data_IF_520955186070
#
_entry.id   IF_520955186070
#
_cell.length_a   1.000
_cell.length_b   1.000
_cell.length_c   1.000
_cell.angle_alpha   90.00
_cell.angle_beta   90.00
_cell.angle_gamma   90.00
#
_symmetry.space_group_name_H-M   'P 1'
#
loop_
_entity.id
_entity.type
_entity.pdbx_description
1 polymer ?
#
# COMPACT_ATOMS: atom_id res chain seq x y z
N UNK A 1 22.92 44.69 9.71
CA UNK A 1 22.31 43.03 10.43
C UNK A 1 20.94 42.93 10.07
N UNK A 2 20.61 43.23 8.83
CA UNK A 2 19.70 42.92 7.81
C UNK A 2 19.75 41.47 6.93
N UNK A 3 20.64 41.18 6.34
CA UNK A 3 20.78 40.62 5.11
C UNK A 3 20.91 38.92 5.89
N UNK A 4 21.38 38.58 6.98
CA UNK A 4 21.60 37.53 7.54
C UNK A 4 20.08 36.64 7.75
N UNK A 5 18.89 37.42 7.94
CA UNK A 5 17.73 36.79 8.36
C UNK A 5 16.70 36.72 6.86
N UNK A 6 17.30 36.66 5.78
CA UNK A 6 16.32 36.55 4.75
C UNK A 6 16.99 34.92 4.01
N UNK A 7 18.27 34.71 4.42
CA UNK A 7 18.78 33.33 4.13
C UNK A 7 18.04 31.95 4.76
N UNK A 8 17.85 32.31 6.34
CA UNK A 8 17.12 31.44 6.86
C UNK A 8 15.70 30.86 6.58
N UNK A 9 15.01 31.86 5.85
CA UNK A 9 13.60 31.68 5.56
C UNK A 9 13.83 30.92 4.02
N UNK A 10 14.81 31.16 3.22
CA UNK A 10 14.82 30.28 2.00
C UNK A 10 15.48 28.90 2.07
N UNK A 11 15.56 28.38 3.34
CA UNK A 11 16.46 27.14 3.89
C UNK A 11 15.32 25.84 3.96
N UNK A 12 14.71 26.84 5.17
CA UNK A 12 13.21 25.99 5.11
C UNK A 12 12.56 25.53 4.26
N UNK A 13 12.50 25.85 2.98
CA UNK A 13 11.29 25.51 2.01
C UNK A 13 12.02 24.50 1.03
N UNK A 14 13.34 23.85 1.58
CA UNK A 14 13.70 22.80 0.67
C UNK A 14 13.90 21.56 1.71
N UNK A 15 13.28 21.22 2.39
CA UNK A 15 13.11 19.96 3.20
C UNK A 15 11.70 18.96 3.03
N UNK A 16 10.99 19.73 2.25
CA UNK A 16 9.52 19.30 2.45
C UNK A 16 9.30 18.24 0.90
N UNK A 17 10.05 17.27 0.91
CA UNK A 17 10.06 16.59 0.00
C UNK A 17 10.50 14.77 0.23
N UNK A 18 10.62 14.65 1.34
CA UNK A 18 11.03 13.01 2.14
C UNK A 18 9.88 12.24 1.92
N UNK A 19 9.74 12.34 0.90
CA UNK A 19 8.94 10.79 0.03
C UNK A 19 9.78 9.62 0.26
N UNK A 20 10.07 8.87 1.30
CA UNK A 20 10.68 7.60 2.00
C UNK A 20 12.18 7.42 1.19
N UNK A 21 13.43 7.83 1.32
CA UNK A 21 13.95 7.85 0.10
C UNK A 21 14.04 6.81 -0.48
N UNK A 22 13.78 5.15 0.18
CA UNK A 22 13.26 3.89 -0.71
C UNK A 22 12.31 3.92 -1.99
N UNK A 23 11.41 4.85 -1.89
CA UNK A 23 10.66 5.11 -2.72
C UNK A 23 11.34 5.78 -4.24
N UNK A 24 12.36 5.97 -3.91
CA UNK A 24 13.72 6.51 -4.62
C UNK A 24 13.79 5.21 -5.58
N UNK A 25 13.62 4.43 -5.27
CA UNK A 25 14.22 2.88 -5.68
C UNK A 25 13.30 2.43 -6.61
N UNK A 26 11.96 2.60 -5.65
CA UNK A 26 10.96 2.31 -6.93
C UNK A 26 10.76 2.86 -8.32
N UNK A 27 11.86 2.18 -9.02
CA UNK A 27 12.00 2.68 -10.65
C UNK A 27 10.87 2.11 -11.31
N UNK A 28 10.38 2.64 -12.18
CA UNK A 28 9.30 1.75 -12.69
C UNK A 28 10.20 1.77 -14.03
N UNK A 29 9.95 0.25 -14.28
CA UNK A 29 11.16 0.46 -16.03
C UNK A 29 10.55 1.07 -16.93
N UNK A 30 11.27 1.22 -17.55
CA UNK A 30 10.68 2.55 -18.92
C UNK A 30 9.87 1.45 -19.72
N UNK A 31 10.32 0.30 -19.88
CA UNK A 31 9.57 -0.68 -20.44
C UNK A 31 8.37 -1.43 -20.21
N UNK A 32 6.89 -0.77 -20.77
CA UNK A 32 5.97 -0.69 -20.62
C UNK A 32 5.38 -2.56 -19.74
N UNK A 33 6.23 -3.42 -20.38
CA UNK A 33 6.47 -4.89 -20.21
C UNK A 33 6.72 -5.47 -18.92
N UNK A 34 7.12 -4.43 -17.96
CA UNK A 34 7.80 -4.69 -16.82
C UNK A 34 6.36 -4.88 -15.85
N UNK A 35 6.41 -6.21 -15.26
CA UNK A 35 5.60 -6.28 -14.05
C UNK A 35 6.42 -6.96 -12.80
N UNK A 36 5.64 -6.53 -11.50
CA UNK A 36 6.35 -7.25 -10.13
C UNK A 36 5.54 -8.58 -10.01
N UNK A 37 6.39 -9.24 -10.20
CA UNK A 37 5.91 -10.84 -9.89
C UNK A 37 5.49 -11.08 -8.45
N UNK A 38 5.10 -12.10 -7.78
CA UNK A 38 4.70 -12.81 -6.33
C UNK A 38 5.87 -12.47 -5.05
N UNK A 39 6.98 -12.53 -6.13
CA UNK A 39 8.60 -12.47 -5.52
C UNK A 39 8.81 -11.19 -5.13
N UNK A 40 8.37 -10.12 -5.56
CA UNK A 40 8.91 -8.60 -6.00
C UNK A 40 9.54 -8.43 -6.93
N UNK A 41 10.06 -9.11 -7.89
CA UNK A 41 10.88 -9.55 -8.83
C UNK A 41 10.06 -8.54 -9.87
N UNK A 42 10.68 -8.09 -11.06
CA UNK A 42 10.48 -7.54 -11.70
C UNK A 42 10.57 -8.48 -12.97
N UNK A 43 9.74 -8.85 -13.73
CA UNK A 43 9.38 -9.81 -15.17
C UNK A 43 9.20 -8.76 -16.23
N UNK A 44 9.81 -8.45 -17.00
CA UNK A 44 9.77 -7.70 -18.74
C UNK A 44 9.19 -9.37 -19.49
N UNK A 45 8.10 -8.78 -19.94
CA UNK A 45 8.08 -10.02 -21.34
C UNK A 45 8.29 -9.04 -22.55
N UNK A 46 8.38 -9.39 -23.64
CA UNK A 46 9.24 -8.89 -24.36
C UNK A 46 7.82 -7.52 -25.47
N UNK A 47 7.22 -8.46 -26.73
CA UNK A 47 5.53 -7.63 -26.62
C UNK A 47 4.43 -8.61 -26.37
N UNK A 48 3.87 -7.35 -25.53
CA UNK A 48 2.55 -8.17 -24.85
C UNK A 48 1.42 -7.49 -25.74
N UNK A 49 0.79 -8.11 -26.31
CA UNK A 49 -0.29 -8.15 -27.57
C UNK A 49 -1.29 -7.56 -26.45
N UNK A 50 -2.19 -6.47 -27.02
CA UNK A 50 -3.23 -5.55 -26.75
C UNK A 50 -4.36 -6.14 -25.80
N UNK A 51 -4.65 -6.43 -24.48
CA UNK A 51 -5.76 -7.24 -24.39
C UNK A 51 -7.44 -6.82 -24.70
N UNK A 52 -7.66 -7.52 -25.71
CA UNK A 52 -9.30 -7.01 -26.20
C UNK A 52 -10.44 -7.27 -25.59
N UNK A 53 -9.96 -8.01 -24.30
CA UNK A 53 -11.16 -7.99 -23.56
C UNK A 53 -11.04 -6.86 -22.82
N UNK A 54 -10.52 -5.79 -22.66
CA UNK A 54 -10.63 -4.32 -21.87
C UNK A 54 -11.76 -3.76 -22.53
N UNK A 55 -12.44 -3.34 -22.40
CA UNK A 55 -13.21 -2.61 -22.77
C UNK A 55 -13.10 -0.78 -22.49
N UNK A 56 -13.08 -0.41 -21.26
CA UNK A 56 -11.98 0.72 -20.56
C UNK A 56 -11.40 0.97 -19.28
N UNK A 57 -10.20 1.01 -19.80
CA UNK A 57 -9.13 1.31 -18.50
C UNK A 57 -9.44 2.72 -17.93
N UNK A 58 -9.33 2.42 -17.03
CA UNK A 58 -9.44 3.71 -16.27
C UNK A 58 -7.93 4.46 -15.56
N UNK A 59 -7.41 5.02 -15.84
CA UNK A 59 -5.84 5.62 -15.83
C UNK A 59 -5.95 6.76 -14.15
N UNK A 60 -5.77 5.79 -13.24
CA UNK A 60 -5.99 6.36 -11.80
C UNK A 60 -4.53 7.08 -11.64
N UNK A 61 -3.21 6.91 -12.02
CA UNK A 61 -1.63 7.51 -12.13
C UNK A 61 -1.93 8.90 -12.90
N UNK A 62 -2.96 9.68 -12.84
CA UNK A 62 -2.73 11.03 -13.43
C UNK A 62 -2.97 12.30 -12.44
N UNK A 63 -2.77 13.40 -12.70
CA UNK A 63 -2.71 14.42 -11.51
C UNK A 63 -4.63 15.13 -11.00
N UNK A 64 -4.25 15.57 -9.96
CA UNK A 64 -5.88 16.00 -8.95
C UNK A 64 -7.07 16.83 -9.53
N UNK A 65 -6.85 17.04 -11.33
CA UNK A 65 -7.21 17.34 -11.90
C UNK A 65 -8.21 16.45 -12.91
N UNK A 66 -8.13 15.27 -12.78
CA UNK A 66 -8.92 14.13 -13.70
C UNK A 66 -9.88 13.70 -13.46
N UNK A 67 -10.82 13.33 -14.44
CA UNK A 67 -11.89 12.46 -14.33
C UNK A 67 -12.24 11.55 -13.62
N UNK A 68 -11.01 10.82 -13.07
CA UNK A 68 -10.98 9.72 -12.49
C UNK A 68 -10.81 10.25 -10.63
N UNK A 69 -10.41 11.36 -10.36
CA UNK A 69 -10.08 11.34 -9.13
C UNK A 69 -10.88 11.13 -8.26
N UNK A 70 -12.36 11.20 -7.97
CA UNK A 70 -13.04 10.82 -7.35
C UNK A 70 -13.16 9.14 -6.87
N UNK A 71 -12.48 8.34 -7.50
CA UNK A 71 -12.03 6.64 -7.53
C UNK A 71 -11.45 6.79 -6.56
N UNK A 72 -10.25 7.72 -6.74
CA UNK A 72 -8.92 7.55 -5.67
C UNK A 72 -9.24 8.33 -4.56
N UNK A 73 -10.12 9.26 -4.14
CA UNK A 73 -10.44 9.62 -3.01
C UNK A 73 -11.64 8.93 -2.37
N UNK A 74 -12.37 7.91 -2.78
CA UNK A 74 -13.32 7.44 -2.36
C UNK A 74 -11.99 5.63 -1.72
N UNK A 75 -11.21 5.31 -2.75
CA UNK A 75 -10.20 4.67 -2.52
C UNK A 75 -9.31 5.01 -1.40
N UNK A 76 -9.01 6.31 -1.35
CA UNK A 76 -8.29 6.51 -0.12
C UNK A 76 -8.92 7.29 1.40
N UNK A 77 -10.42 7.79 1.08
CA UNK A 77 -11.05 7.75 2.71
C UNK A 77 -11.67 6.55 3.24
N UNK A 78 -11.46 5.29 2.08
CA UNK A 78 -12.13 4.10 2.47
C UNK A 78 -11.28 3.26 3.71
N UNK A 79 -9.89 3.24 2.94
CA UNK A 79 -8.64 3.35 3.50
C UNK A 79 -8.29 3.72 4.69
N UNK A 80 -7.94 4.70 4.79
CA UNK A 80 -7.94 5.82 6.17
C UNK A 80 -8.71 5.86 6.99
N UNK A 81 -9.91 5.88 6.53
CA UNK A 81 -11.08 5.72 7.30
C UNK A 81 -11.51 4.42 8.18
N UNK A 82 -11.48 3.42 7.76
CA UNK A 82 -10.87 1.83 8.08
C UNK A 82 -9.61 2.19 9.52
N UNK A 83 -9.00 2.44 9.15
CA UNK A 83 -7.28 2.60 9.52
C UNK A 83 -7.74 3.58 10.95
N UNK A 84 -8.75 4.27 11.08
CA UNK A 84 -8.72 5.79 11.95
C UNK A 84 -9.73 4.86 12.85
N UNK A 85 -10.84 3.85 12.66
CA UNK A 85 -12.04 3.64 13.21
C UNK A 85 -10.90 2.42 14.16
N UNK A 86 -10.28 1.41 13.47
CA UNK A 86 -9.83 0.31 14.50
C UNK A 86 -8.66 1.22 15.37
N UNK A 87 -7.45 2.37 15.00
CA UNK A 87 -7.18 3.15 15.58
C UNK A 87 -7.59 3.48 17.05
N UNK A 88 -8.77 4.05 17.06
CA UNK A 88 -10.03 4.72 17.75
C UNK A 88 -10.00 3.50 19.00
N UNK A 89 -10.50 2.43 18.23
CA UNK A 89 -11.26 1.55 19.39
C UNK A 89 -10.19 0.71 19.79
N UNK A 90 -9.03 0.54 18.97
CA UNK A 90 -7.78 -0.25 19.99
C UNK A 90 -6.81 1.10 20.73
N UNK A 91 -6.99 2.22 20.59
CA UNK A 91 -6.23 3.28 21.27
C UNK A 91 -4.67 3.38 20.22
N UNK A 92 -4.71 3.02 19.13
CA UNK A 92 -3.21 2.79 18.75
C UNK A 92 -2.46 4.42 18.52
N UNK A 93 -1.46 4.58 18.51
CA UNK A 93 -0.85 5.44 18.23
C UNK A 93 0.03 5.66 17.11
N UNK A 94 0.32 5.16 16.08
CA UNK A 94 1.32 5.33 15.20
C UNK A 94 0.89 4.58 13.58
N UNK A 95 -0.85 4.90 13.49
CA UNK A 95 -1.68 4.54 12.28
C UNK A 95 -1.00 6.08 11.62
N UNK A 96 -0.27 5.33 10.62
CA UNK A 96 0.34 6.67 9.57
C UNK A 96 -1.07 6.49 8.46
N UNK A 97 -0.84 7.91 8.07
CA UNK A 97 -2.27 8.16 7.01
C UNK A 97 -1.67 7.74 5.46
N UNK A 98 -2.10 6.91 4.79
CA UNK A 98 -2.29 6.22 3.34
C UNK A 98 -2.41 7.86 2.61
N UNK A 99 -1.22 8.02 1.40
CA UNK A 99 -1.49 9.03 0.30
C UNK A 99 -1.31 8.29 -0.59
N UNK A 100 -1.92 8.97 -1.66
CA UNK A 100 -1.73 8.11 -3.20
C UNK A 100 -0.11 8.41 -3.87
N UNK A 101 -0.01 7.48 -4.25
CA UNK A 101 1.27 7.45 -5.01
C UNK A 101 1.32 6.89 -6.82
N UNK A 102 0.76 7.78 -7.52
CA UNK A 102 0.90 7.70 -9.13
C UNK A 102 1.97 6.51 -9.78
N UNK A 103 2.98 6.34 -8.98
CA UNK A 103 4.28 4.98 -9.43
C UNK A 103 3.18 3.93 -9.02
N UNK A 104 2.62 3.61 -7.76
CA UNK A 104 2.06 2.41 -7.88
C UNK A 104 0.77 2.57 -8.47
N UNK A 105 0.11 3.59 -9.25
CA UNK A 105 -0.62 3.33 -9.48
C UNK A 105 -0.59 3.10 -11.44
N UNK A 106 0.80 3.16 -11.78
CA UNK A 106 1.17 2.83 -13.01
C UNK A 106 1.17 1.61 -12.99
N UNK A 107 1.66 0.90 -11.32
CA UNK A 107 2.37 -0.29 -11.40
C UNK A 107 1.06 -1.65 -11.68
N UNK A 108 0.05 -1.10 -11.54
CA UNK A 108 -1.33 -1.52 -11.00
C UNK A 108 -1.51 -1.65 -12.94
N UNK A 109 -2.04 -0.74 -12.88
CA UNK A 109 -1.99 -0.03 -14.30
C UNK A 109 -1.33 -1.29 -15.24
N UNK A 110 -0.26 -1.42 -15.44
CA UNK A 110 0.22 -2.47 -16.23
C UNK A 110 -0.20 -3.89 -15.94
N UNK A 111 -0.65 -3.87 -14.84
CA UNK A 111 -1.57 -5.42 -14.72
C UNK A 111 -2.88 -5.43 -15.55
N UNK A 112 -3.53 -4.46 -15.92
CA UNK A 112 -4.66 -4.33 -16.95
C UNK A 112 -3.96 -4.39 -18.42
N UNK A 113 -2.71 -3.71 -18.62
CA UNK A 113 -2.46 -3.42 -19.59
C UNK A 113 -1.96 -5.12 -19.98
N UNK A 114 -1.68 -6.13 -19.08
CA UNK A 114 -1.13 -7.33 -19.48
C UNK A 114 -2.43 -8.54 -19.16
N UNK A 115 -3.68 -8.08 -19.37
CA UNK A 115 -4.66 -8.39 -19.28
C UNK A 115 -5.31 -9.65 -17.93
N UNK A 116 -4.31 -9.19 -17.01
CA UNK A 116 -4.57 -9.50 -15.52
C UNK A 116 -5.95 -9.04 -15.40
N UNK A 117 -6.86 -9.53 -14.40
CA UNK A 117 -8.22 -9.40 -13.73
C UNK A 117 -8.26 -9.04 -11.70
N UNK A 118 -6.99 -9.67 -11.79
CA UNK A 118 -6.57 -9.69 -10.52
C UNK A 118 -4.79 -9.88 -9.83
N UNK A 119 -4.84 -9.76 -9.36
CA UNK A 119 -2.98 -10.46 -8.89
C UNK A 119 -3.27 -10.92 -7.42
N UNK A 120 -3.66 -11.82 -7.54
CA UNK A 120 -3.46 -13.00 -6.51
C UNK A 120 -2.40 -13.53 -6.66
N UNK A 121 -1.51 -13.42 -5.48
CA UNK A 121 -0.05 -13.87 -5.27
C UNK A 121 -1.14 -14.97 -4.39
N UNK A 122 -1.46 -16.39 -5.01
CA UNK A 122 -2.30 -17.38 -4.40
C UNK A 122 -0.53 -18.24 -3.59
N UNK A 123 -0.95 -18.51 -2.60
CA UNK A 123 0.08 -18.60 -1.26
C UNK A 123 0.70 -20.52 -2.24
N UNK A 124 1.66 -19.80 -3.42
CA UNK A 124 2.34 -20.73 -3.07
C UNK A 124 3.63 -20.44 -2.01
N UNK A 125 3.08 -21.11 -1.05
CA UNK A 125 3.46 -21.76 0.60
C UNK A 125 5.71 -21.86 0.37
N UNK A 126 6.15 -21.33 1.46
CA UNK A 126 7.70 -21.41 2.12
C UNK A 126 8.51 -20.74 1.09
N UNK A 127 8.72 -20.50 0.31
CA UNK A 127 9.40 -19.71 -0.36
C UNK A 127 10.62 -19.13 0.15
N UNK A 128 9.63 -17.48 1.11
CA UNK A 128 10.44 -16.80 2.01
C UNK A 128 10.78 -17.45 3.57
N UNK A 129 10.18 -18.29 3.95
CA UNK A 129 10.61 -18.94 4.82
C UNK A 129 12.35 -19.86 5.16
N UNK A 130 12.81 -20.30 3.77
CA UNK A 130 13.88 -20.40 3.38
C UNK A 130 15.11 -19.67 2.69
N UNK A 131 14.58 -18.95 2.29
CA UNK A 131 15.55 -17.70 1.80
C UNK A 131 17.03 -16.96 2.59
N UNK A 132 16.26 -16.94 3.80
CA UNK A 132 17.34 -16.31 5.16
C UNK A 132 17.76 -17.78 5.50
N UNK A 133 17.49 -18.63 5.38
CA UNK A 133 18.02 -19.87 6.07
C UNK A 133 18.79 -20.94 4.87
N UNK A 134 19.55 -20.63 4.26
CA UNK A 134 20.63 -20.96 3.18
C UNK A 134 21.57 -20.24 3.87
N UNK A 135 22.32 -21.31 4.96
CA UNK A 135 23.80 -21.26 5.30
C UNK A 135 24.33 -22.46 3.58
N UNK A 136 24.22 -21.47 2.25
CA UNK A 136 25.36 -21.93 1.82
C UNK A 136 25.96 -21.08 0.86
N UNK A 137 27.20 -21.25 1.63
CA UNK A 137 28.70 -20.99 0.05
C UNK A 137 28.93 -21.15 -0.93
N UNK A 138 28.65 -20.14 -1.78
CA UNK A 138 28.87 -19.66 -3.42
C UNK A 138 27.84 -19.45 -4.41
N UNK A 139 27.09 -18.59 -4.12
CA UNK A 139 26.23 -17.71 -4.96
C UNK A 139 26.82 -16.16 -4.81
N UNK A 140 27.02 -15.81 -6.46
CA UNK A 140 27.53 -14.28 -6.45
C UNK A 140 26.51 -13.33 -5.90
N UNK A 141 26.45 -12.42 -4.91
CA UNK A 141 25.09 -11.11 -4.35
C UNK A 141 24.57 -11.02 -5.36
N UNK A 142 23.51 -11.64 -6.14
CA UNK A 142 22.76 -10.71 -7.17
C UNK A 142 21.94 -10.09 -6.28
N UNK A 143 22.10 -8.54 -6.12
CA UNK A 143 21.50 -7.69 -5.17
C UNK A 143 20.25 -7.19 -5.90
N UNK A 144 19.45 -8.54 -5.32
CA UNK A 144 17.58 -8.29 -5.49
C UNK A 144 17.61 -7.11 -4.57
N UNK A 145 17.17 -5.93 -4.99
CA UNK A 145 16.73 -5.12 -4.15
C UNK A 145 14.92 -5.23 -4.39
N UNK A 146 14.55 -6.43 -3.24
CA UNK A 146 13.41 -6.76 -2.69
C UNK A 146 12.85 -5.74 -2.47
N UNK A 147 11.81 -4.88 -3.47
CA UNK A 147 10.89 -3.83 -2.82
C UNK A 147 9.94 -4.45 -2.20
N UNK A 148 9.77 -4.17 -0.94
CA UNK A 148 8.82 -5.06 -0.02
C UNK A 148 6.95 -4.09 -0.05
N UNK A 149 6.18 -4.21 -1.23
CA UNK A 149 5.22 -4.24 -2.18
C UNK A 149 4.30 -5.19 -1.29
N UNK A 150 3.27 -4.98 -0.89
CA UNK A 150 1.34 -5.80 -1.23
C UNK A 150 0.57 -5.08 -1.90
N UNK A 151 -0.38 -6.47 -1.93
CA UNK A 151 -1.00 -6.24 -3.38
C UNK A 151 -2.59 -6.42 -2.50
N UNK A 152 -3.58 -5.97 -3.05
CA UNK A 152 -5.18 -5.91 -3.36
C UNK A 152 -5.72 -5.84 -4.48
N UNK A 153 -6.32 -7.30 -4.77
CA UNK A 153 -7.21 -7.21 -6.00
C UNK A 153 -8.81 -7.77 -5.61
N UNK A 154 -9.54 -7.18 -6.62
CA UNK A 154 -11.05 -7.45 -6.44
C UNK A 154 -11.23 -7.51 -7.88
N UNK A 155 -12.33 -8.33 -8.30
CA UNK A 155 -13.06 -8.68 -9.52
C UNK A 155 -14.47 -8.65 -9.26
N UNK A 156 -15.56 -8.24 -10.03
CA UNK A 156 -16.74 -8.38 -10.16
C UNK A 156 -17.53 -8.20 -11.33
N UNK A 157 -18.42 -9.44 -11.98
CA UNK A 157 -18.32 -9.76 -13.14
C UNK A 157 -19.65 -8.61 -13.50
N UNK A 158 -20.47 -8.01 -12.06
CA UNK A 158 -20.86 -6.75 -12.83
C UNK A 158 -20.36 -5.51 -13.47
N UNK A 159 -20.46 -5.42 -14.70
CA UNK A 159 -19.79 -4.41 -15.12
C UNK A 159 -20.42 -2.90 -15.22
N UNK A 160 -21.72 -2.90 -14.44
CA UNK A 160 -22.56 -1.65 -14.53
C UNK A 160 -22.31 -1.00 -13.00
N UNK A 161 -21.98 -1.81 -11.97
CA UNK A 161 -22.36 -1.83 -10.67
C UNK A 161 -21.54 0.06 -10.54
N UNK A 162 -22.10 0.93 -9.92
CA UNK A 162 -22.03 2.17 -9.58
C UNK A 162 -21.22 2.20 -8.35
N UNK A 163 -21.40 1.36 -7.22
CA UNK A 163 -20.60 1.41 -5.99
C UNK A 163 -19.74 -0.11 -6.06
N UNK A 164 -19.23 -0.21 -6.96
CA UNK A 164 -17.68 -1.24 -7.92
C UNK A 164 -16.80 -1.06 -6.15
N UNK A 165 -16.40 0.25 -6.76
CA UNK A 165 -14.97 0.63 -5.36
C UNK A 165 -15.83 0.26 -3.67
N UNK A 166 -17.06 0.74 -2.64
CA UNK A 166 -17.51 0.45 -1.94
C UNK A 166 -17.63 -1.11 -2.18
N UNK A 167 -17.96 -2.18 -2.75
CA UNK A 167 -18.25 -3.67 -2.54
C UNK A 167 -16.86 -3.61 -2.56
N UNK A 168 -15.15 -3.33 -3.27
CA UNK A 168 -14.27 -3.95 -3.07
C UNK A 168 -13.33 -3.58 -1.98
N UNK A 169 -13.67 -2.52 -1.29
CA UNK A 169 -13.28 -1.89 0.23
C UNK A 169 -14.19 -2.94 1.39
N UNK A 170 -15.11 -3.22 1.32
CA UNK A 170 -16.11 -4.29 1.69
C UNK A 170 -15.52 -5.61 1.94
N UNK A 171 -15.27 -5.98 0.52
CA UNK A 171 -14.78 -7.62 0.68
C UNK A 171 -13.45 -7.62 1.17
N UNK A 172 -12.86 -6.61 0.53
CA UNK A 172 -11.52 -6.91 1.49
C UNK A 172 -11.05 -6.70 2.85
N UNK A 173 -12.47 -5.84 3.67
CA UNK A 173 -12.86 -5.66 4.57
C UNK A 173 -13.18 -7.13 5.63
N UNK A 174 -14.11 -7.74 4.96
CA UNK A 174 -14.49 -9.52 5.01
C UNK A 174 -13.69 -9.83 5.67
N UNK A 175 -12.22 -9.82 4.71
CA UNK A 175 -11.22 -11.02 5.13
C UNK A 175 -10.35 -11.10 6.47
N UNK A 176 -10.85 -9.65 6.89
CA UNK A 176 -10.92 -10.08 9.00
C UNK A 176 -11.17 -11.43 8.94
N UNK A 177 -12.19 -12.15 8.43
CA UNK A 177 -12.65 -13.21 9.80
C UNK A 177 -12.01 -14.32 9.59
N UNK A 178 -10.57 -14.21 8.66
CA UNK A 178 -10.36 -15.40 8.66
C UNK A 178 -8.75 -15.45 9.37
N UNK A 179 -7.97 -13.85 9.67
CA UNK A 179 -7.69 -14.11 10.70
C UNK A 179 -7.78 -14.25 12.76
N UNK A 180 -7.03 -14.48 13.32
CA UNK A 180 -6.97 -14.68 14.58
C UNK A 180 -7.24 -13.38 15.01
N UNK A 181 -8.06 -12.99 16.28
CA UNK A 181 -8.41 -12.15 16.99
C UNK A 181 -6.82 -11.18 17.39
N UNK A 182 -7.36 -10.41 17.01
CA UNK A 182 -5.88 -9.78 17.78
C UNK A 182 -5.64 -9.82 19.32
N UNK A 183 -4.33 -10.09 19.92
CA UNK A 183 -4.38 -10.39 21.33
C UNK A 183 -3.05 -9.60 21.68
N UNK A 184 -3.49 -9.02 22.90
CA UNK A 184 -2.85 -8.24 23.72
C UNK A 184 -1.46 -8.72 24.01
N UNK A 185 -0.64 -8.39 23.85
CA UNK A 185 1.00 -8.73 24.26
C UNK A 185 1.67 -7.37 24.74
N UNK A 186 2.91 -7.67 25.59
CA UNK A 186 3.96 -6.75 26.00
C UNK A 186 5.29 -7.24 25.41
N UNK A 187 5.91 -5.89 24.86
CA UNK A 187 7.22 -6.57 23.94
C UNK A 187 8.33 -4.78 24.62
N UNK A 188 9.37 -5.21 25.49
CA UNK A 188 10.17 -3.36 25.86
C UNK A 188 9.41 -2.72 26.43
N UNK A 189 8.63 -3.05 27.88
CA UNK A 189 7.59 -2.06 28.20
C UNK A 189 6.54 -1.35 27.53
N UNK A 190 6.33 -1.60 26.29
CA UNK A 190 5.51 -1.46 25.39
C UNK A 190 4.32 -2.47 25.35
N UNK A 191 3.01 -2.06 25.00
CA UNK A 191 1.30 -2.86 24.82
C UNK A 191 1.44 -2.89 23.15
N UNK A 192 1.54 -4.15 22.87
CA UNK A 192 0.74 -4.16 21.56
C UNK A 192 -0.67 -5.12 21.66
N UNK A 193 -1.05 -4.96 20.20
CA UNK A 193 -2.45 -5.94 19.59
C UNK A 193 -1.01 -6.53 18.78
N UNK A 194 -1.32 -8.06 18.67
CA UNK A 194 -0.76 -8.38 17.60
C UNK A 194 -1.83 -9.43 16.67
N UNK A 195 -1.87 -8.78 15.73
CA UNK A 195 -2.48 -9.75 14.74
C UNK A 195 -1.89 -10.42 14.01
N UNK A 196 -2.59 -12.00 13.73
CA UNK A 196 -1.77 -12.72 13.25
C UNK A 196 -2.53 -14.00 12.77
N UNK A 197 -1.82 -14.24 11.22
CA UNK A 197 -2.47 -14.96 10.00
C UNK A 197 -1.84 -14.93 8.93
N UNK A 198 -2.61 -15.35 7.97
CA UNK A 198 -1.90 -15.53 6.61
C UNK A 198 -2.05 -14.04 5.74
N UNK A 199 -1.14 -13.40 5.69
CA UNK A 199 -1.14 -12.34 4.96
C UNK A 199 -2.01 -11.89 4.09
N UNK A 200 -3.68 -10.96 4.09
CA UNK A 200 -4.75 -11.15 3.10
C UNK A 200 -5.11 -9.71 2.96
N UNK A 201 -6.14 -9.22 2.29
CA UNK A 201 -6.01 -8.17 1.68
C UNK A 201 -6.59 -7.28 3.17
N UNK A 202 -7.43 -7.75 3.89
CA UNK A 202 -7.43 -6.66 5.58
C UNK A 202 -6.42 -6.46 5.87
N UNK A 203 -5.25 -7.44 6.05
CA UNK A 203 -3.79 -7.11 6.43
C UNK A 203 -3.08 -5.80 5.52
N UNK A 204 -3.39 -5.71 4.48
CA UNK A 204 -2.48 -4.72 3.55
C UNK A 204 -3.42 -3.53 4.35
N UNK A 205 -4.75 -3.19 4.04
CA UNK A 205 -5.71 -1.97 4.58
C UNK A 205 -5.36 -1.84 5.76
N UNK A 206 -5.17 -2.17 6.56
CA UNK A 206 -4.87 -2.04 8.59
C UNK A 206 -3.07 -1.74 8.33
N UNK A 207 -2.45 -2.21 7.81
CA UNK A 207 -1.06 -2.23 8.31
C UNK A 207 -1.00 -0.75 8.79
N UNK A 208 -0.78 -0.27 10.05
CA UNK A 208 0.16 1.03 10.51
C UNK A 208 0.96 1.14 9.86
N UNK A 209 2.22 1.17 9.46
CA UNK A 209 3.07 0.74 8.83
C UNK A 209 3.23 1.84 6.90
N UNK A 210 1.98 1.43 6.05
CA UNK A 210 2.14 1.63 5.26
C UNK A 210 1.66 2.89 4.65
N UNK A 211 2.08 3.89 4.06
CA UNK A 211 2.11 5.15 4.02
C UNK A 211 2.08 5.51 2.93
N UNK A 212 1.97 4.70 1.32
CA UNK A 212 1.02 5.27 0.07
C UNK A 212 0.64 3.95 -0.68
N UNK A 213 -0.26 4.11 -1.31
CA UNK A 213 -1.00 3.06 -2.10
C UNK A 213 -1.05 3.65 -3.77
N UNK A 214 -1.71 3.04 -4.33
CA UNK A 214 -1.94 3.29 -5.77
C UNK A 214 -2.68 1.89 -6.54
N UNK A 215 -3.51 2.76 -7.16
CA UNK A 215 -4.29 1.73 -7.76
C UNK A 215 -4.65 1.49 -9.33
N UNK A 216 -5.07 0.63 -10.15
CA UNK A 216 -6.07 1.32 -11.18
C UNK A 216 -7.28 0.34 -11.20
N UNK A 217 -8.29 0.75 -12.18
CA UNK A 217 -9.04 0.09 -12.43
C UNK A 217 -9.34 0.06 -13.72
N UNK A 218 -10.14 -1.38 -13.98
CA UNK A 218 -10.15 -1.66 -15.71
C UNK A 218 -11.63 -2.44 -16.24
N UNK A 219 -12.56 -2.14 -16.88
CA UNK A 219 -13.87 -3.37 -17.54
C UNK A 219 -13.51 -3.54 -18.25
N UNK A 220 -13.54 -4.80 -18.06
CA UNK A 220 -13.59 -6.44 -19.08
C UNK A 220 -14.22 -6.27 -19.50
N UNK A 221 -14.84 -7.24 -20.58
CA UNK A 221 -16.23 -7.86 -21.19
C UNK A 221 -17.24 -8.51 -20.12
N UNK A 222 -16.70 -9.06 -19.02
CA UNK A 222 -16.53 -10.27 -17.79
C UNK A 222 -16.67 -9.54 -16.80
N UNK A 223 -16.39 -8.11 -16.56
CA UNK A 223 -16.40 -7.55 -15.23
C UNK A 223 -15.63 -6.58 -15.10
N UNK A 224 -15.94 -5.93 -14.05
CA UNK A 224 -14.93 -4.87 -13.54
C UNK A 224 -13.67 -5.50 -12.50
N UNK A 225 -12.56 -4.99 -13.08
CA UNK A 225 -11.08 -5.41 -12.26
C UNK A 225 -11.03 -3.85 -11.28
N UNK A 226 -10.22 -4.50 -10.30
CA UNK A 226 -9.54 -2.97 -9.20
C UNK A 226 -8.00 -4.00 -8.51
N UNK A 227 -7.43 -3.13 -9.23
CA UNK A 227 -5.78 -3.66 -8.57
C UNK A 227 -4.97 -2.66 -7.80
N UNK A 228 -4.35 -3.32 -6.19
CA UNK A 228 -4.50 -2.10 -5.34
C UNK A 228 -2.67 -2.04 -5.17
N UNK A 229 -1.47 -1.46 -5.32
CA UNK A 229 -0.19 -1.68 -4.54
C UNK A 229 -0.37 -0.45 -3.40
N UNK A 230 0.65 -1.43 -2.52
CA UNK A 230 0.79 -0.42 -1.06
C UNK A 230 1.98 -0.50 -0.61
N UNK A 231 2.63 0.82 -0.07
CA UNK A 231 3.89 0.43 0.06
C UNK A 231 4.29 1.05 1.45
N UNK A 232 5.16 1.18 2.50
CA UNK A 232 6.34 0.01 2.58
C UNK A 232 5.22 -1.29 3.46
N UNK A 233 5.24 -2.41 2.74
CA UNK A 233 4.51 -3.42 3.31
C UNK A 233 5.44 -4.18 4.62
N UNK A 234 5.76 -3.35 5.71
CA UNK A 234 6.53 -4.37 7.06
C UNK A 234 5.48 -5.31 7.38
N UNK A 235 5.91 -6.69 7.31
CA UNK A 235 5.30 -7.51 8.22
C UNK A 235 6.41 -8.44 8.63
N UNK A 236 6.37 -8.93 10.03
CA UNK A 236 7.25 -9.69 10.51
C UNK A 236 6.51 -11.45 10.84
N UNK A 237 7.11 -12.22 10.39
CA UNK A 237 6.43 -13.85 10.58
C UNK A 237 4.89 -14.05 10.47
N UNK A 238 4.44 -13.24 9.21
CA UNK A 238 3.21 -13.24 9.18
C UNK A 238 1.95 -12.47 10.38
N UNK A 239 2.61 -11.56 10.57
CA UNK A 239 2.20 -10.59 12.21
C UNK A 239 2.48 -8.87 11.35
N UNK A 240 1.29 -8.45 11.65
CA UNK A 240 1.71 -6.79 12.20
C UNK A 240 1.56 -6.42 13.85
N UNK A 241 1.52 -5.12 14.09
CA UNK A 241 1.48 -5.17 15.55
C UNK A 241 0.84 -3.61 15.43
N UNK A 242 0.12 -3.53 16.54
CA UNK A 242 -0.55 -2.18 16.44
C UNK A 242 0.10 -1.59 18.12
N UNK A 243 0.37 -0.32 17.94
CA UNK A 243 1.25 -0.46 19.04
C UNK A 243 0.43 0.92 20.23
N UNK A 244 -0.16 0.39 21.15
CA UNK A 244 -0.91 0.91 22.38
C UNK A 244 -0.43 2.42 22.72
N UNK A 245 -1.08 3.30 22.85
CA UNK A 245 -0.98 4.65 23.08
C UNK A 245 -1.24 4.33 24.67
N UNK A 246 0.35 4.96 25.12
CA UNK A 246 0.80 5.14 26.65
C UNK A 246 0.81 6.51 27.21
N UNK A 247 -0.76 7.29 27.27
CA UNK A 247 -0.83 8.47 27.70
C UNK A 247 0.07 10.10 26.81
N UNK A 248 0.14 10.71 27.02
CA UNK A 248 0.31 11.90 26.26
C UNK A 248 1.02 11.66 24.58
N UNK A 249 0.35 12.31 23.52
CA UNK A 249 0.55 12.42 22.29
C UNK A 249 1.98 11.73 21.28
N UNK A 250 1.47 10.61 20.57
CA UNK A 250 2.33 9.56 20.46
C UNK A 250 2.72 8.96 18.97
N UNK A 251 2.40 10.24 18.22
CA UNK A 251 2.46 9.95 16.39
C UNK A 251 3.91 10.25 15.84
N UNK A 252 5.07 9.33 15.24
CA UNK A 252 5.70 9.10 15.10
C UNK A 252 6.56 10.59 14.83
N UNK A 253 8.36 10.55 14.63
CA UNK A 253 8.64 12.15 14.86
C UNK A 253 8.58 12.94 13.09
N UNK A 254 8.74 11.62 12.35
CA UNK A 254 8.49 11.97 11.16
C UNK A 254 6.83 12.05 10.24
N UNK A 255 5.79 11.95 11.33
CA UNK A 255 4.55 12.33 11.17
C UNK A 255 4.22 13.04 12.03
N UNK A 256 4.43 14.18 12.56
CA UNK A 256 4.00 14.57 14.02
C UNK A 256 2.79 15.08 14.64
N UNK A 257 1.84 15.27 13.27
CA UNK A 257 0.37 15.55 13.56
C UNK A 257 -0.20 14.69 13.71
N UNK A 258 -1.76 14.88 14.37
CA UNK A 258 -2.57 14.26 13.58
C UNK A 258 -3.46 14.70 12.68
N UNK A 259 -4.10 14.06 11.76
CA UNK A 259 -5.05 14.28 10.76
C UNK A 259 -6.30 15.04 11.09
N UNK A 260 -6.93 16.15 10.77
CA UNK A 260 -7.74 17.01 11.40
C UNK A 260 -9.20 16.18 11.06
N UNK A 261 -9.35 15.49 9.94
CA UNK A 261 -10.54 14.99 9.42
C UNK A 261 -9.89 13.63 10.37
N UNK A 262 -9.05 12.65 10.15
CA UNK A 262 -9.10 11.37 10.68
C UNK A 262 -8.23 11.30 12.16
N UNK A 263 -8.83 11.54 13.23
CA UNK A 263 -8.62 12.67 14.26
C UNK A 263 -7.46 11.26 15.12
N UNK A 264 -7.17 9.98 14.50
CA UNK A 264 -6.28 8.69 15.06
C UNK A 264 -5.12 8.20 14.07
N UNK A 265 -4.96 9.38 12.96
CA UNK A 265 -4.03 9.29 11.87
C UNK A 265 -2.91 10.20 12.14
N UNK A 266 -1.68 9.78 11.76
CA UNK A 266 -0.35 10.05 11.55
C UNK A 266 0.01 11.27 10.61
N UNK A 267 0.06 12.32 10.40
CA UNK A 267 0.09 12.67 8.71
C UNK A 267 1.49 13.59 8.92
N UNK A 268 2.27 13.86 7.47
CA UNK A 268 3.40 15.05 7.92
C UNK A 268 2.95 16.30 7.90
N UNK A 269 3.76 17.04 8.32
CA UNK A 269 3.33 18.43 9.24
C UNK A 269 4.24 19.47 8.25
#
# INVERSE_FOLDING_TARGET
MLVLWLLSLALICLAQRVVDPQLRYLKVPENQSCVYNCAGVIKCQGYIPKCDAITQHYNLATDDNDENKEFRELLLHGHNGLRNRLAIKLNICDMLQIEWNNKLALYASRHHSFCHKGIMCDTQGNLHANLMRSNSTSEKPFFYYLINLSRNSFFYSNTYSRNFIPYALSHWYEAHIDLKFPKRIEVDNRTYYELAGQSNSFFNMVNPSIQVMGCSIAKFRDGRSLICYYYPFVHRDSKIYFRVMYKSYQCPYIYPIFDPIFKRICIRG
#
